data_IF_772274988835
#
_entry.id   IF_772274988835
#
_cell.length_a   1.000
_cell.length_b   1.000
_cell.length_c   1.000
_cell.angle_alpha   90.00
_cell.angle_beta   90.00
_cell.angle_gamma   90.00
#
_symmetry.space_group_name_H-M   'P 1'
#
loop_
_entity.id
_entity.type
_entity.pdbx_description
1 polymer ?
#
# COMPACT_ATOMS: atom_id res chain seq x y z
N UNK A 1 -8.92 -4.17 20.45
CA UNK A 1 -8.08 -4.75 21.25
C UNK A 1 -6.74 -4.54 20.49
N UNK A 2 -5.79 -4.42 20.00
CA UNK A 2 -4.49 -4.07 19.10
C UNK A 2 -3.52 -4.92 19.93
N UNK A 3 -3.33 -5.95 19.96
CA UNK A 3 -2.22 -6.46 20.31
C UNK A 3 -1.07 -6.24 20.02
N UNK A 4 0.08 -6.12 20.90
CA UNK A 4 1.12 -5.67 21.02
C UNK A 4 1.70 -5.74 20.00
N UNK A 5 2.51 -5.42 19.22
CA UNK A 5 3.09 -6.16 17.85
C UNK A 5 3.88 -6.29 18.51
N UNK A 6 4.77 -6.55 19.45
CA UNK A 6 6.36 -7.60 20.08
C UNK A 6 5.46 -8.98 20.65
N UNK A 7 4.18 -9.16 20.91
CA UNK A 7 3.67 -10.29 21.37
C UNK A 7 3.16 -11.05 20.01
N UNK A 8 2.98 -10.87 18.69
CA UNK A 8 2.65 -11.17 17.78
C UNK A 8 3.88 -12.73 17.86
N UNK A 9 2.99 -13.62 17.39
CA UNK A 9 4.05 -15.23 17.48
C UNK A 9 4.39 -14.61 15.93
N UNK A 10 5.63 -15.21 15.30
CA UNK A 10 6.56 -15.23 14.27
C UNK A 10 5.55 -16.40 13.46
N UNK A 11 5.40 -17.41 14.20
CA UNK A 11 4.27 -18.98 13.32
C UNK A 11 3.63 -18.50 12.45
N UNK A 12 2.34 -17.44 12.92
CA UNK A 12 1.34 -16.88 12.83
C UNK A 12 1.49 -15.98 11.72
N UNK A 13 2.56 -15.86 11.03
CA UNK A 13 2.31 -14.49 10.22
C UNK A 13 2.16 -15.57 8.62
N UNK A 14 1.61 -14.84 7.80
CA UNK A 14 1.18 -15.13 6.68
C UNK A 14 2.01 -16.32 5.82
N UNK A 15 3.37 -15.61 5.48
CA UNK A 15 4.35 -16.15 4.80
C UNK A 15 4.80 -17.49 5.44
N UNK A 16 4.92 -17.57 6.78
CA UNK A 16 5.13 -19.04 7.34
C UNK A 16 3.87 -20.31 7.24
N UNK A 17 2.67 -19.30 7.70
CA UNK A 17 1.41 -20.28 7.54
C UNK A 17 1.55 -20.83 6.35
N UNK A 18 1.49 -19.79 4.64
CA UNK A 18 1.76 -20.29 3.57
C UNK A 18 2.79 -21.72 3.60
N UNK A 19 4.11 -20.69 3.95
CA UNK A 19 5.13 -22.45 3.71
C UNK A 19 4.72 -23.42 4.22
N UNK A 20 4.16 -23.66 5.59
CA UNK A 20 3.50 -24.52 6.65
C UNK A 20 2.61 -25.27 6.09
N UNK A 21 1.37 -24.52 5.22
CA UNK A 21 0.72 -25.33 4.25
C UNK A 21 0.79 -26.25 2.95
N UNK A 22 1.87 -25.21 2.15
CA UNK A 22 2.44 -26.24 1.51
C UNK A 22 3.55 -26.75 1.71
N UNK A 23 3.99 -27.15 2.88
CA UNK A 23 5.14 -28.65 3.18
C UNK A 23 3.93 -29.29 3.60
N UNK A 24 2.98 -29.31 4.47
CA UNK A 24 1.77 -30.43 4.45
C UNK A 24 1.36 -30.56 3.59
N UNK A 25 1.23 -30.13 2.67
CA UNK A 25 0.30 -31.02 1.10
C UNK A 25 1.63 -31.50 0.51
N UNK A 26 2.48 -30.75 0.82
CA UNK A 26 3.77 -32.08 -0.08
C UNK A 26 4.11 -33.43 0.65
N UNK A 27 3.66 -33.31 1.69
CA UNK A 27 4.15 -34.34 2.67
C UNK A 27 3.24 -34.70 2.73
N UNK A 28 1.91 -34.55 2.93
CA UNK A 28 0.44 -35.94 2.06
C UNK A 28 1.03 -36.00 1.10
N UNK A 29 1.62 -35.69 -0.60
CA UNK A 29 1.43 -35.91 -1.34
C UNK A 29 2.28 -36.96 -1.44
N UNK A 30 3.36 -37.23 -0.44
CA UNK A 30 4.52 -37.80 -1.14
C UNK A 30 4.22 -39.21 0.30
N UNK A 31 3.58 -38.96 1.25
CA UNK A 31 2.88 -40.01 1.97
C UNK A 31 1.76 -41.08 1.26
N UNK A 32 1.45 -40.54 0.18
CA UNK A 32 0.39 -41.37 -0.36
C UNK A 32 0.99 -41.62 -2.04
N UNK A 33 1.91 -40.96 -2.07
CA UNK A 33 2.18 -41.39 -3.34
C UNK A 33 3.43 -42.20 -3.45
N UNK A 34 4.21 -42.00 -2.69
CA UNK A 34 5.95 -42.39 -2.47
C UNK A 34 6.25 -41.59 -1.32
N UNK A 35 6.50 -43.08 0.10
CA UNK A 35 6.93 -42.30 1.73
C UNK A 35 8.25 -42.26 1.36
N UNK A 36 9.00 -42.56 0.72
CA UNK A 36 10.74 -42.76 0.66
C UNK A 36 10.35 -41.56 0.78
N UNK A 37 9.82 -40.41 0.02
CA UNK A 37 10.44 -38.96 -0.17
C UNK A 37 9.78 -38.14 1.20
N UNK A 38 9.33 -38.60 2.08
CA UNK A 38 9.22 -38.21 3.60
C UNK A 38 10.22 -37.49 4.49
N UNK A 39 11.15 -38.56 4.70
CA UNK A 39 12.53 -37.89 4.93
C UNK A 39 13.37 -36.65 4.08
N UNK A 40 13.22 -37.06 3.06
CA UNK A 40 14.68 -35.89 2.62
C UNK A 40 13.21 -34.35 2.48
N UNK A 41 11.95 -34.42 2.48
CA UNK A 41 11.65 -33.22 2.50
C UNK A 41 11.22 -32.79 3.63
N UNK A 42 11.37 -33.74 4.54
CA UNK A 42 11.55 -32.96 6.23
C UNK A 42 12.72 -31.97 5.84
N UNK A 43 14.03 -32.95 6.02
CA UNK A 43 15.10 -32.21 5.55
C UNK A 43 15.37 -30.77 5.05
N UNK A 44 14.45 -31.15 4.04
CA UNK A 44 14.53 -30.00 3.09
C UNK A 44 14.00 -28.65 3.52
N UNK A 45 12.80 -29.22 4.33
CA UNK A 45 11.84 -28.07 4.76
C UNK A 45 12.33 -27.00 5.78
N UNK A 46 13.44 -27.48 6.71
CA UNK A 46 14.46 -26.76 7.75
C UNK A 46 14.89 -25.79 7.09
N UNK A 47 15.64 -25.90 5.74
CA UNK A 47 16.53 -24.59 5.16
C UNK A 47 14.90 -23.65 4.27
N UNK A 48 14.49 -23.69 3.72
CA UNK A 48 13.23 -23.09 3.12
C UNK A 48 12.50 -22.57 4.19
N UNK A 49 12.70 -23.24 5.84
CA UNK A 49 11.58 -22.50 6.87
C UNK A 49 12.80 -21.47 7.66
N UNK A 50 13.85 -21.86 7.64
CA UNK A 50 14.34 -20.91 8.13
C UNK A 50 14.61 -19.46 7.17
N UNK A 51 14.88 -19.52 5.98
CA UNK A 51 14.57 -18.60 4.97
C UNK A 51 14.00 -17.62 4.82
N UNK A 52 12.43 -18.10 5.36
CA UNK A 52 11.35 -16.89 5.53
C UNK A 52 11.39 -16.37 6.94
N UNK A 53 12.15 -17.59 8.08
CA UNK A 53 11.79 -16.88 9.73
C UNK A 53 13.35 -16.17 9.55
N UNK A 54 14.60 -16.05 8.77
CA UNK A 54 15.64 -15.45 9.40
C UNK A 54 15.04 -14.00 9.53
N UNK A 55 14.81 -13.51 8.05
CA UNK A 55 14.61 -12.19 7.96
C UNK A 55 13.79 -11.40 8.43
N UNK A 56 12.82 -12.12 9.06
CA UNK A 56 11.85 -11.88 9.71
C UNK A 56 12.37 -11.48 11.39
N UNK A 57 13.21 -12.33 12.09
CA UNK A 57 13.56 -12.40 13.28
C UNK A 57 14.57 -10.98 13.20
N UNK A 58 15.83 -11.41 12.20
CA UNK A 58 16.90 -10.58 12.84
C UNK A 58 16.44 -9.02 12.17
N UNK A 59 16.77 -8.51 12.97
CA UNK A 59 16.43 -6.42 13.10
C UNK A 59 14.98 -6.48 12.99
N UNK A 60 13.89 -7.38 14.07
CA UNK A 60 13.18 -7.08 13.99
C UNK A 60 13.09 -6.14 15.21
N UNK A 61 13.89 -6.15 15.95
CA UNK A 61 13.71 -5.07 17.68
C UNK A 61 14.24 -3.60 16.96
N UNK A 62 14.77 -3.67 16.46
CA UNK A 62 15.18 -2.18 15.31
C UNK A 62 13.79 -1.33 14.61
N UNK A 63 13.22 -2.58 13.54
CA UNK A 63 11.91 -1.98 13.02
C UNK A 63 10.80 -2.05 13.68
N UNK A 64 10.26 -2.58 15.13
CA UNK A 64 9.66 -2.57 15.76
C UNK A 64 9.99 -1.25 16.74
N UNK A 65 11.52 -0.89 17.10
CA UNK A 65 11.75 0.82 17.07
C UNK A 65 11.36 1.81 16.25
N UNK A 66 11.71 1.45 15.00
CA UNK A 66 11.91 2.87 14.27
C UNK A 66 9.89 2.77 13.72
N UNK A 67 9.07 1.88 14.05
CA UNK A 67 7.89 1.38 13.33
C UNK A 67 7.20 2.67 14.68
N UNK A 68 7.51 2.58 16.27
CA UNK A 68 6.87 2.93 17.11
C UNK A 68 7.88 4.56 17.27
N UNK A 69 8.79 4.65 17.09
CA UNK A 69 9.04 6.35 17.10
C UNK A 69 8.60 6.80 15.67
N UNK A 70 8.28 6.30 14.25
CA UNK A 70 7.44 6.87 13.53
C UNK A 70 6.13 6.88 14.03
N UNK A 71 5.22 6.15 14.38
CA UNK A 71 3.78 6.30 15.32
C UNK A 71 4.10 7.31 16.24
N UNK A 72 4.75 7.44 16.96
CA UNK A 72 4.75 8.54 17.68
C UNK A 72 4.54 9.70 17.61
N UNK A 73 5.79 10.44 16.28
CA UNK A 73 5.99 11.28 15.31
C UNK A 73 4.43 11.51 14.89
N UNK A 74 4.13 10.43 14.44
CA UNK A 74 2.84 10.81 13.54
C UNK A 74 1.98 11.21 14.43
N UNK A 75 1.76 10.77 15.82
CA UNK A 75 0.49 10.77 16.64
C UNK A 75 0.81 12.64 17.13
N UNK A 76 2.50 12.75 17.29
CA UNK A 76 2.26 14.30 17.58
C UNK A 76 2.21 15.18 17.17
N UNK A 77 2.60 14.79 15.34
CA UNK A 77 2.04 15.99 14.44
C UNK A 77 0.98 16.06 14.01
N UNK A 78 0.23 15.15 14.02
CA UNK A 78 -0.83 15.17 12.96
C UNK A 78 -2.10 14.71 14.25
N UNK A 79 -1.79 14.16 15.68
CA UNK A 79 -2.85 14.22 16.19
C UNK A 79 -3.33 12.61 15.72
N UNK A 80 -2.60 12.40 15.06
CA UNK A 80 -3.29 10.52 14.33
C UNK A 80 -2.17 9.89 14.18
N UNK A 81 -2.18 8.56 14.10
CA UNK A 81 -1.30 7.38 13.89
C UNK A 81 -1.56 7.31 12.35
N UNK A 82 -0.60 7.29 11.54
CA UNK A 82 -0.95 5.91 10.05
C UNK A 82 -1.06 4.78 10.45
N UNK A 83 -1.39 3.76 9.61
CA UNK A 83 -1.39 2.54 9.69
C UNK A 83 0.13 1.75 9.31
N UNK A 84 1.39 2.63 8.90
CA UNK A 84 2.50 1.95 8.51
C UNK A 84 2.64 1.12 8.41
N UNK A 85 2.89 -0.43 7.57
CA UNK A 85 3.37 -1.51 8.08
C UNK A 85 5.15 -1.56 7.99
N UNK A 86 5.51 -2.46 9.31
CA UNK A 86 7.13 -2.04 9.08
C UNK A 86 7.45 -3.44 8.51
N UNK A 87 7.49 -3.25 6.84
CA UNK A 87 7.65 -4.44 6.07
C UNK A 87 8.91 -3.83 5.18
N UNK A 88 9.00 -4.65 4.06
CA UNK A 88 10.15 -3.89 3.22
C UNK A 88 9.53 -3.34 2.32
N UNK A 89 10.11 -2.34 1.70
CA UNK A 89 9.53 -1.13 1.14
C UNK A 89 10.27 -1.25 -0.19
N UNK A 90 9.66 -2.09 -0.99
CA UNK A 90 10.07 -2.07 -2.54
C UNK A 90 10.53 -0.86 -3.59
N UNK A 91 9.03 -0.35 -3.22
CA UNK A 91 9.06 1.05 -4.52
C UNK A 91 9.24 2.40 -3.52
N UNK A 92 9.19 2.56 -4.40
CA UNK A 92 9.11 4.52 -4.04
C UNK A 92 8.84 5.61 -4.94
N UNK A 93 8.12 6.81 -4.32
CA UNK A 93 7.95 8.30 -4.83
C UNK A 93 9.05 8.98 -4.69
N UNK A 94 9.20 9.95 -5.38
CA UNK A 94 9.84 11.08 -4.69
C UNK A 94 9.22 12.19 -4.95
N UNK A 95 7.73 12.39 -5.81
CA UNK A 95 7.27 13.26 -6.69
C UNK A 95 5.67 12.91 -5.92
N UNK A 96 4.88 14.07 -5.79
CA UNK A 96 3.99 14.07 -5.49
C UNK A 96 2.97 13.46 -6.96
N UNK A 97 2.32 12.37 -6.64
CA UNK A 97 0.96 12.09 -7.59
C UNK A 97 -0.15 11.99 -7.57
N UNK A 98 -0.85 12.58 -8.42
CA UNK A 98 -2.11 13.46 -8.57
C UNK A 98 -3.44 12.38 -9.16
N UNK A 99 -4.25 12.39 -8.51
CA UNK A 99 -5.71 11.73 -9.64
C UNK A 99 -7.08 12.27 -9.31
N UNK A 100 -7.82 12.24 -10.03
CA UNK A 100 -9.32 12.59 -9.83
C UNK A 100 -10.23 11.47 -9.73
N UNK A 101 -10.84 11.40 -8.46
CA UNK A 101 -11.88 10.69 -7.80
C UNK A 101 -13.04 11.23 -7.52
N UNK A 102 -14.30 10.97 -8.57
CA UNK A 102 -14.95 11.47 -8.24
C UNK A 102 -16.02 11.32 -7.00
N UNK A 103 -15.87 10.36 -7.05
CA UNK A 103 -16.76 9.44 -5.84
C UNK A 103 -15.95 9.87 -4.65
N UNK A 104 -15.04 10.47 -4.68
CA UNK A 104 -14.73 11.04 -3.13
C UNK A 104 -14.90 13.27 -2.79
N UNK A 105 -15.62 13.51 -4.06
CA UNK A 105 -15.74 14.87 -4.07
C UNK A 105 -16.80 15.06 -2.52
N UNK A 106 -16.60 16.37 -2.36
CA UNK A 106 -16.77 16.80 -0.77
C UNK A 106 -16.26 16.22 0.37
N UNK A 107 -15.19 15.22 0.16
CA UNK A 107 -14.37 14.79 1.67
C UNK A 107 -13.11 15.55 1.22
N UNK A 108 -12.60 15.54 2.47
CA UNK A 108 -11.72 16.18 2.87
C UNK A 108 -10.70 15.51 4.13
N UNK A 109 -9.40 15.32 3.93
CA UNK A 109 -8.55 14.90 4.67
C UNK A 109 -7.02 15.31 4.31
N UNK A 110 -6.33 15.68 5.58
CA UNK A 110 -4.87 15.68 5.21
C UNK A 110 -4.12 15.08 6.25
N UNK A 111 -3.06 14.46 5.48
CA UNK A 111 -1.99 13.56 6.31
C UNK A 111 -0.29 13.78 5.75
N UNK A 112 0.32 12.73 6.33
CA UNK A 112 1.35 12.91 5.30
C UNK A 112 1.54 12.63 3.95
N UNK A 113 1.49 11.92 3.42
CA UNK A 113 1.44 10.86 2.83
C UNK A 113 0.14 11.35 1.68
N UNK A 114 -0.99 11.77 2.21
CA UNK A 114 -1.87 11.08 1.43
C UNK A 114 -2.93 12.83 1.51
N UNK A 115 -3.24 13.49 0.69
CA UNK A 115 -4.16 14.77 0.48
C UNK A 115 -5.81 14.07 -0.22
N UNK A 116 -6.59 13.86 0.65
CA UNK A 116 -8.02 13.74 -0.12
C UNK A 116 -8.42 15.72 0.08
N UNK A 117 -9.10 16.03 -1.14
CA UNK A 117 -9.51 17.24 -1.16
C UNK A 117 -10.70 17.53 -2.79
N UNK A 118 -11.94 17.19 -1.91
CA UNK A 118 -13.02 17.35 -3.31
C UNK A 118 -12.71 16.66 -4.63
N UNK A 119 -12.46 14.90 -4.02
CA UNK A 119 -12.28 14.56 -5.37
C UNK A 119 -10.77 14.23 -5.79
N UNK A 120 -10.04 15.26 -5.57
CA UNK A 120 -8.66 15.16 -5.51
C UNK A 120 -7.95 14.05 -5.00
N UNK A 121 -6.86 13.01 -5.06
CA UNK A 121 -6.43 12.50 -4.44
C UNK A 121 -4.90 12.97 -4.49
N UNK A 122 -3.79 13.43 -3.79
CA UNK A 122 -2.51 13.30 -3.92
C UNK A 122 -1.57 12.86 -3.03
N UNK A 123 -1.15 11.86 -3.54
CA UNK A 123 -0.02 10.55 -3.15
C UNK A 123 1.53 11.62 -3.05
N UNK A 124 2.16 11.73 -1.49
CA UNK A 124 3.17 11.79 -1.47
C UNK A 124 3.39 13.66 -1.77
N UNK A 125 2.53 14.62 -1.01
CA UNK A 125 2.14 15.98 -0.99
C UNK A 125 3.46 16.86 -0.86
N UNK A 126 4.45 15.95 -0.68
CA UNK A 126 6.08 16.78 0.00
C UNK A 126 5.87 16.85 1.63
N UNK A 127 6.71 17.95 2.36
CA UNK A 127 6.76 18.00 3.80
C UNK A 127 5.70 18.79 3.79
N UNK A 128 4.65 18.41 4.71
CA UNK A 128 3.83 19.21 5.78
C UNK A 128 4.06 19.83 7.04
N UNK A 129 3.45 21.68 7.19
CA UNK A 129 3.45 22.13 8.13
C UNK A 129 1.93 21.95 8.75
N UNK A 130 1.82 21.86 10.01
CA UNK A 130 0.61 21.44 10.99
C UNK A 130 0.58 21.70 12.25
N UNK A 131 -0.38 22.84 11.77
CA UNK A 131 -1.09 23.77 13.37
C UNK A 131 -2.56 23.46 13.84
N UNK A 132 -2.43 22.31 14.85
CA UNK A 132 -3.55 21.71 15.44
C UNK A 132 -3.89 22.71 16.10
N UNK A 133 -3.70 23.55 16.68
CA UNK A 133 -4.55 24.69 17.74
C UNK A 133 -5.12 25.70 16.57
N UNK A 134 -4.26 25.97 15.54
CA UNK A 134 -5.49 26.51 14.40
C UNK A 134 -6.27 25.74 13.14
N UNK A 135 -5.98 24.20 13.83
CA UNK A 135 -6.57 23.48 12.48
C UNK A 135 -6.02 23.40 11.11
N UNK A 136 -5.01 24.46 11.22
CA UNK A 136 -4.28 24.24 9.81
C UNK A 136 -3.33 23.66 9.19
N UNK A 137 -2.82 23.01 7.87
CA UNK A 137 -2.02 22.85 7.71
C UNK A 137 -1.58 23.45 6.32
N UNK A 138 0.09 23.57 6.15
CA UNK A 138 0.68 24.03 4.73
C UNK A 138 1.86 22.93 4.04
N UNK A 139 1.36 22.61 2.89
CA UNK A 139 2.56 21.39 2.54
C UNK A 139 3.50 22.10 1.22
N UNK A 140 4.59 21.92 1.43
CA UNK A 140 6.03 22.70 0.21
C UNK A 140 6.20 21.47 -0.90
N UNK A 141 5.18 21.80 -1.93
CA UNK A 141 5.58 20.48 -3.07
C UNK A 141 6.74 21.09 -3.79
N UNK A 142 7.72 21.68 -3.32
CA UNK A 142 8.86 21.82 -3.86
C UNK A 142 10.19 21.28 -2.90
N UNK A 143 9.46 20.97 -1.43
CA UNK A 143 10.27 20.09 -0.79
C UNK A 143 10.14 18.16 -0.44
N UNK A 144 10.42 17.49 -1.64
CA UNK A 144 9.90 16.29 -2.34
C UNK A 144 10.65 15.24 -0.94
N UNK A 145 9.57 14.46 -0.27
CA UNK A 145 9.84 13.60 0.11
C UNK A 145 9.80 12.11 -0.68
N UNK A 146 10.43 11.05 0.03
CA UNK A 146 10.39 10.00 -0.06
C UNK A 146 9.20 9.03 0.01
N UNK A 147 7.87 9.05 -0.63
CA UNK A 147 7.16 7.71 0.15
C UNK A 147 7.28 6.56 -0.55
N UNK A 148 7.35 5.54 0.50
CA UNK A 148 7.75 3.98 0.38
C UNK A 148 6.40 3.16 0.10
N UNK A 149 6.54 1.94 -0.35
CA UNK A 149 5.30 1.46 -0.19
C UNK A 149 5.61 -0.53 -0.60
N UNK A 150 4.78 -1.19 -0.10
CA UNK A 150 5.44 -2.97 -0.55
C UNK A 150 4.45 -3.98 -1.31
N UNK A 151 3.73 -2.39 -2.15
CA UNK A 151 2.86 -3.17 -3.43
C UNK A 151 1.61 -3.99 -3.32
N UNK A 152 0.94 -4.23 -4.23
CA UNK A 152 -0.43 -4.98 -3.62
C UNK A 152 -1.07 -5.87 -3.06
N UNK A 153 0.50 -6.77 -3.05
CA UNK A 153 0.63 -8.68 -2.56
C UNK A 153 1.17 -8.95 -1.86
N UNK A 154 0.94 -9.78 -0.65
CA UNK A 154 1.91 -10.26 -0.27
C UNK A 154 3.05 -10.80 -0.37
N UNK A 155 4.00 -10.39 0.08
CA UNK A 155 5.69 -10.53 -0.67
C UNK A 155 6.27 -11.19 1.02
N UNK A 156 7.21 -12.27 0.56
CA UNK A 156 7.47 -13.08 1.39
C UNK A 156 9.32 -12.82 1.02
N UNK A 157 9.79 -12.01 2.21
CA UNK A 157 11.58 -12.56 1.89
C UNK A 157 11.76 -13.96 2.14
N UNK A 158 13.18 -14.30 1.46
CA UNK A 158 13.55 -15.78 1.69
C UNK A 158 15.30 -15.23 1.67
N UNK A 159 15.94 -15.73 2.35
CA UNK A 159 17.56 -15.51 2.87
C UNK A 159 17.60 -13.81 2.56
N UNK A 160 17.36 -13.19 2.29
CA UNK A 160 16.98 -11.86 2.21
C UNK A 160 18.21 -11.96 0.06
N UNK A 161 17.80 -12.50 -0.17
CA UNK A 161 18.36 -13.56 -1.32
C UNK A 161 17.32 -12.84 -2.86
N UNK A 162 16.06 -13.31 -1.91
CA UNK A 162 14.54 -13.65 -3.59
C UNK A 162 13.60 -12.85 -2.32
N UNK A 163 12.58 -12.01 -3.23
CA UNK A 163 11.05 -11.76 -2.43
C UNK A 163 10.48 -12.37 -3.79
N UNK A 164 9.89 -13.69 -2.79
CA UNK A 164 8.76 -14.14 -3.54
C UNK A 164 7.37 -13.71 -3.19
N UNK A 165 6.50 -13.44 -4.69
CA UNK A 165 5.02 -13.16 -4.41
C UNK A 165 4.23 -13.15 -5.73
N UNK A 166 3.13 -12.48 -5.10
CA UNK A 166 2.45 -11.98 -6.29
C UNK A 166 2.67 -11.56 -7.33
N UNK A 167 3.24 -11.81 -9.05
CA UNK A 167 3.78 -10.76 -10.11
C UNK A 167 2.93 -9.43 -9.88
N UNK A 168 3.54 -8.27 -9.84
CA UNK A 168 3.34 -6.82 -9.96
C UNK A 168 3.05 -6.82 -11.77
N UNK A 169 2.95 -8.44 -12.53
CA UNK A 169 2.53 -7.97 -13.88
C UNK A 169 3.87 -7.36 -14.66
N UNK A 170 3.58 -8.03 -16.61
CA UNK A 170 4.08 -6.93 -17.23
C UNK A 170 4.51 -5.84 -17.01
N UNK A 171 5.53 -4.97 -17.31
CA UNK A 171 6.17 -3.74 -17.24
C UNK A 171 5.60 -2.96 -18.64
N UNK A 172 4.51 -2.19 -18.38
CA UNK A 172 4.30 -0.85 -19.77
C UNK A 172 3.96 0.60 -19.28
N UNK A 173 4.19 0.97 -20.11
CA UNK A 173 3.93 3.06 -20.42
C UNK A 173 2.82 2.89 -19.82
N UNK A 174 2.58 3.98 -18.80
CA UNK A 174 1.27 4.67 -17.90
C UNK A 174 1.62 6.19 -17.94
N UNK A 175 0.60 6.38 -18.38
CA UNK A 175 0.32 8.56 -18.29
C UNK A 175 0.16 8.83 -16.44
N UNK A 176 0.69 9.15 -16.00
CA UNK A 176 0.68 9.95 -14.21
C UNK A 176 0.11 11.49 -14.42
N UNK A 177 -0.58 11.70 -13.40
CA UNK A 177 -0.55 13.54 -13.16
C UNK A 177 0.66 13.48 -12.28
N UNK A 178 1.45 14.06 -12.21
CA UNK A 178 2.77 14.58 -10.94
C UNK A 178 2.30 16.34 -10.88
N UNK A 179 2.71 16.31 -9.24
CA UNK A 179 2.85 18.07 -9.43
C UNK A 179 4.33 18.24 -9.16
N UNK A 180 4.53 19.39 -9.90
CA UNK A 180 6.38 19.97 -9.60
C UNK A 180 6.13 21.34 -9.43
N UNK A 181 6.73 22.04 -8.48
CA UNK A 181 6.67 23.34 -7.86
C UNK A 181 5.57 23.83 -7.84
N UNK A 182 4.62 23.28 -7.59
CA UNK A 182 2.27 23.79 -7.35
C UNK A 182 1.87 23.58 -9.25
N UNK A 183 2.40 23.41 -10.25
CA UNK A 183 1.97 23.39 -11.90
C UNK A 183 1.64 21.44 -12.07
N UNK A 184 1.21 21.32 -12.43
CA UNK A 184 0.39 19.85 -12.46
C UNK A 184 1.06 19.53 -14.23
N UNK A 185 1.71 18.36 -14.52
CA UNK A 185 2.14 17.99 -15.39
C UNK A 185 1.48 16.47 -15.56
N UNK A 186 1.53 16.02 -17.07
CA UNK A 186 1.60 14.90 -17.49
C UNK A 186 2.91 14.10 -17.55
N UNK A 187 3.31 12.90 -17.09
CA UNK A 187 4.57 12.08 -16.93
C UNK A 187 4.31 10.51 -17.72
N UNK A 188 4.66 10.53 -18.47
CA UNK A 188 4.92 8.71 -19.13
C UNK A 188 6.38 8.25 -18.55
N UNK A 189 5.79 6.97 -17.07
CA UNK A 189 6.20 5.80 -16.54
C UNK A 189 6.13 4.56 -17.12
N UNK A 190 7.15 4.08 -17.12
CA UNK A 190 7.45 2.39 -17.63
C UNK A 190 7.43 2.30 -16.20
N UNK A 191 6.05 1.26 -15.81
CA UNK A 191 5.91 0.75 -14.78
C UNK A 191 5.29 -1.10 -14.89
N UNK A 192 5.65 -1.58 -13.93
CA UNK A 192 4.47 -3.25 -13.03
C UNK A 192 2.90 -2.35 -13.85
N UNK A 193 2.18 -3.39 -13.95
CA UNK A 193 0.93 -2.76 -14.31
C UNK A 193 0.08 -2.50 -13.23
N UNK A 194 0.84 -3.64 -11.92
CA UNK A 194 -0.12 -3.15 -10.63
C UNK A 194 0.15 -1.83 -10.13
N UNK A 195 1.22 -1.56 -10.39
CA UNK A 195 1.97 -0.43 -9.27
C UNK A 195 1.25 0.95 -9.68
N UNK A 196 0.70 1.64 -10.02
CA UNK A 196 0.06 2.56 -9.76
C UNK A 196 -1.45 2.68 -8.69
N UNK A 197 -1.84 1.00 -9.12
CA UNK A 197 -3.10 1.07 -8.36
C UNK A 197 -2.48 0.46 -7.38
N UNK A 198 -1.72 -0.14 -7.09
CA UNK A 198 -0.96 -0.41 -5.49
C UNK A 198 -0.64 1.02 -4.97
N UNK A 199 -0.17 1.97 -5.38
CA UNK A 199 0.17 2.63 -4.66
C UNK A 199 -0.75 3.88 -3.93
N UNK A 200 -1.86 4.09 -4.87
CA UNK A 200 -2.76 4.29 -4.22
C UNK A 200 -3.92 3.95 -3.20
N UNK A 201 -3.84 2.27 -3.46
CA UNK A 201 -4.42 1.46 -2.90
C UNK A 201 -3.82 1.73 -1.20
N UNK A 202 -2.51 1.81 -1.24
CA UNK A 202 -1.69 1.82 0.21
C UNK A 202 -1.45 2.86 0.62
N UNK A 203 -1.65 4.16 -0.06
CA UNK A 203 -1.80 5.33 0.69
C UNK A 203 -3.51 5.70 1.03
N UNK A 204 -4.60 4.84 0.70
CA UNK A 204 -5.67 4.91 0.87
C UNK A 204 -5.67 4.18 2.31
N UNK A 205 -5.14 3.01 2.19
CA UNK A 205 -5.26 2.09 3.49
C UNK A 205 -4.16 2.26 4.86
N UNK A 206 -3.02 2.98 4.58
CA UNK A 206 -2.08 3.76 5.68
C UNK A 206 -3.34 4.70 6.58
N UNK A 207 -4.44 5.19 6.22
CA UNK A 207 -4.98 6.20 6.63
C UNK A 207 -6.75 5.62 6.86
N UNK A 208 -7.20 4.55 6.76
CA UNK A 208 -8.62 4.06 7.17
C UNK A 208 -8.76 4.09 8.35
N UNK A 209 -8.43 4.22 8.87
CA UNK A 209 -8.80 4.60 10.81
C UNK A 209 -8.95 6.16 10.74
N UNK A 210 -8.67 6.89 9.90
CA UNK A 210 -9.14 8.56 10.53
C UNK A 210 -9.45 9.15 8.78
N UNK A 211 -9.26 8.95 7.98
CA UNK A 211 -9.73 9.29 6.69
C UNK A 211 -11.14 8.89 6.20
N UNK A 212 -11.81 9.65 5.61
CA UNK A 212 -12.86 9.62 5.15
C UNK A 212 -13.36 8.97 3.85
N UNK A 213 -12.68 7.66 4.12
CA UNK A 213 -12.49 6.53 2.85
C UNK A 213 -12.75 5.03 3.14
N UNK A 214 -13.90 4.82 2.98
CA UNK A 214 -14.47 3.36 3.35
C UNK A 214 -13.55 2.22 3.06
N UNK A 215 -12.98 1.22 3.72
CA UNK A 215 -12.26 0.06 3.09
C UNK A 215 -12.52 -0.50 1.38
N UNK A 216 -14.15 -1.05 1.67
CA UNK A 216 -14.91 -0.95 0.25
C UNK A 216 -14.17 -0.13 -0.53
N UNK A 217 -14.28 1.39 -0.55
CA UNK A 217 -14.15 2.18 -1.99
C UNK A 217 -12.63 2.21 -1.70
N UNK A 218 -11.76 2.26 -1.69
CA UNK A 218 -10.04 1.92 -1.46
C UNK A 218 -10.03 1.18 -2.49
N UNK A 219 -10.67 -0.67 -2.11
CA UNK A 219 -10.80 -1.76 -2.64
C UNK A 219 -11.54 -1.66 -3.99
N UNK A 220 -12.75 -0.56 -4.13
CA UNK A 220 -13.20 -0.91 -5.53
C UNK A 220 -12.09 0.20 -6.00
N UNK A 221 -12.06 1.47 -6.00
CA UNK A 221 -10.90 2.56 -6.60
C UNK A 221 -9.65 1.68 -7.15
N UNK A 222 -9.19 0.61 -6.71
CA UNK A 222 -8.08 -0.23 -6.55
C UNK A 222 -8.37 -1.37 -8.03
N UNK A 223 -9.94 -1.59 -7.91
CA UNK A 223 -10.19 -2.86 -8.85
C UNK A 223 -10.34 -1.63 -10.02
N UNK A 224 -11.01 -0.97 -9.83
CA UNK A 224 -11.29 0.40 -10.82
C UNK A 224 -9.86 0.61 -11.78
N UNK A 225 -8.56 1.01 -11.16
CA UNK A 225 -7.35 1.46 -11.58
C UNK A 225 -6.48 0.28 -12.38
N UNK A 226 -6.58 -1.14 -11.76
CA UNK A 226 -5.98 -2.29 -12.69
C UNK A 226 -6.94 -2.41 -13.72
N UNK A 227 -8.68 -2.29 -13.85
CA UNK A 227 -8.96 -2.41 -15.25
C UNK A 227 -8.73 -1.06 -16.15
N UNK A 228 -8.28 -0.26 -15.62
CA UNK A 228 -7.52 1.03 -16.31
C UNK A 228 -6.43 0.91 -17.06
N UNK A 229 -5.18 0.14 -16.21
CA UNK A 229 -4.61 -0.14 -16.82
C UNK A 229 -4.47 -1.69 -17.68
N UNK A 230 -5.61 -1.77 -18.32
CA UNK A 230 -5.50 -3.13 -18.94
C UNK A 230 -5.40 -4.29 -18.37
N UNK A 231 -5.73 -4.70 -17.12
CA UNK A 231 -5.54 -5.69 -16.33
C UNK A 231 -7.03 -6.73 -16.37
N UNK A 232 -6.67 -7.77 -16.93
CA UNK A 232 -8.48 -8.82 -17.60
C UNK A 232 -8.88 -8.56 -16.60
N UNK A 233 -10.40 -8.58 -16.54
CA UNK A 233 -11.46 -8.77 -15.88
C UNK A 233 -11.47 -9.64 -14.57
N UNK A 234 -10.98 -10.82 -15.15
CA UNK A 234 -10.96 -12.11 -13.79
C UNK A 234 -9.58 -11.92 -12.99
N UNK A 235 -8.35 -11.75 -13.38
CA UNK A 235 -7.37 -11.57 -12.54
C UNK A 235 -7.40 -10.12 -11.84
N UNK A 236 -8.04 -9.04 -12.23
CA UNK A 236 -8.15 -7.86 -11.60
C UNK A 236 -9.35 -8.38 -10.46
N UNK A 237 -9.87 -8.89 -10.87
CA UNK A 237 -11.25 -9.78 -9.69
C UNK A 237 -10.88 -10.32 -8.42
N UNK A 238 -9.63 -11.61 -8.82
CA UNK A 238 -8.89 -12.14 -7.77
C UNK A 238 -7.97 -11.09 -7.21
N UNK A 239 -7.60 -9.87 -7.78
CA UNK A 239 -6.86 -8.98 -6.41
C UNK A 239 -7.84 -8.38 -6.15
N UNK A 240 -8.81 -7.81 -6.78
CA UNK A 240 -10.00 -7.25 -5.79
C UNK A 240 -10.24 -8.36 -4.20
N UNK A 241 -10.56 -9.41 -4.61
CA UNK A 241 -10.80 -10.44 -3.77
C UNK A 241 -9.98 -10.89 -2.52
N UNK A 242 -8.79 -10.19 -2.77
CA UNK A 242 -7.56 -11.11 -2.19
C UNK A 242 -7.29 -10.02 -1.13
N UNK A 243 -7.30 -8.32 -1.72
CA UNK A 243 -7.53 -7.02 -1.08
C UNK A 243 -8.45 -6.71 0.43
N UNK A 244 -9.67 -7.50 -0.77
CA UNK A 244 -11.44 -7.35 0.33
C UNK A 244 -10.90 -8.34 1.18
N UNK A 245 -10.64 -9.42 1.49
CA UNK A 245 -10.85 -10.65 2.98
C UNK A 245 -9.66 -10.71 3.75
N UNK A 246 -8.32 -10.01 2.78
CA UNK A 246 -7.16 -10.33 3.51
C UNK A 246 -6.69 -8.87 4.32
N UNK A 247 -6.79 -7.89 3.17
CA UNK A 247 -6.70 -6.69 3.51
C UNK A 247 -7.19 -6.40 5.18
N UNK A 248 -6.21 -5.54 6.17
CA UNK A 248 -7.02 -4.48 7.07
C UNK A 248 -8.31 -4.88 7.90
N UNK A 249 -8.18 -6.28 8.45
CA UNK A 249 -9.45 -6.93 8.90
C UNK A 249 -10.01 -6.21 10.43
N UNK A 250 -9.41 -5.35 10.89
CA UNK A 250 -9.12 -4.60 11.90
C UNK A 250 -9.76 -3.42 12.20
N UNK A 251 -10.14 -2.74 11.03
CA UNK A 251 -10.31 -0.79 10.71
C UNK A 251 -12.39 -1.00 10.71
N UNK A 252 -12.49 -0.56 12.09
CA UNK A 252 -14.00 -0.15 11.91
C UNK A 252 -13.91 1.26 11.46
N UNK A 253 -13.76 1.51 10.08
CA UNK A 253 -14.05 2.72 9.72
C UNK A 253 -13.38 3.76 9.95
N UNK A 254 -13.88 5.46 9.62
CA UNK A 254 -12.93 5.80 10.25
C UNK A 254 -13.27 6.66 11.50
N UNK A 255 -12.31 6.60 12.57
CA UNK A 255 -13.11 7.39 14.03
C UNK A 255 -13.29 8.66 13.95
N UNK A 256 -14.56 9.11 14.31
CA UNK A 256 -15.23 10.19 14.47
C UNK A 256 -14.38 11.60 15.13
N UNK A 257 -13.28 11.48 15.52
CA UNK A 257 -12.60 12.23 16.77
C UNK A 257 -11.40 13.12 15.68
N UNK A 258 -11.60 12.83 14.34
CA UNK A 258 -10.52 14.55 14.13
C UNK A 258 -11.13 15.04 13.44
N UNK A 259 -11.06 16.58 14.26
CA UNK A 259 -12.16 17.24 13.40
C UNK A 259 -11.46 18.02 12.48
N UNK A 260 -12.15 18.49 11.06
CA UNK A 260 -11.33 18.61 9.78
C UNK A 260 -10.21 19.82 9.45
N UNK A 261 -8.95 19.85 9.21
CA UNK A 261 -8.19 20.72 9.11
C UNK A 261 -8.38 21.53 7.86
N UNK A 262 -7.96 22.52 8.08
CA UNK A 262 -8.17 23.70 6.88
C UNK A 262 -6.60 23.16 6.24
N UNK A 263 -6.65 23.37 4.75
CA UNK A 263 -5.31 23.55 4.19
C UNK A 263 -5.37 24.82 3.42
N UNK A 264 -4.09 25.56 3.99
CA UNK A 264 -3.77 26.98 3.25
C UNK A 264 -3.22 26.95 2.58
N UNK A 265 -2.33 25.44 2.29
CA UNK A 265 -1.76 25.60 0.61
C UNK A 265 -3.06 25.56 0.00
N UNK A 266 -2.61 26.25 -1.73
CA UNK A 266 -3.77 26.31 -2.83
C UNK A 266 -3.47 24.39 -3.36
N UNK A 267 -4.58 24.34 -3.66
CA UNK A 267 -4.23 23.04 -4.32
C UNK A 267 -5.04 23.26 -5.49
N UNK A 268 -4.10 22.36 -6.86
CA UNK A 268 -4.66 22.57 -7.95
C UNK A 268 -6.55 22.21 -8.25
N UNK A 269 -6.73 22.63 -8.60
CA UNK A 269 -8.64 22.75 -8.59
C UNK A 269 -9.07 22.53 -9.90
N UNK A 270 -7.82 22.23 -10.72
CA UNK A 270 -8.50 22.22 -12.17
C UNK A 270 -7.38 21.09 -12.95
N UNK A 271 -7.89 19.73 -12.71
CA UNK A 271 -7.13 18.55 -13.33
C UNK A 271 -7.75 18.86 -15.16
N UNK A 272 -6.82 18.72 -15.79
CA UNK A 272 -7.21 18.50 -17.48
C UNK A 272 -8.17 17.36 -17.61
N UNK A 273 -8.99 17.78 -17.96
CA UNK A 273 -10.28 16.45 -18.51
C UNK A 273 -9.58 15.60 -18.86
N UNK A 274 -8.71 15.96 -20.06
CA UNK A 274 -8.07 14.86 -20.79
C UNK A 274 -7.24 14.02 -20.32
N UNK A 275 -6.72 14.24 -19.60
CA UNK A 275 -5.49 13.71 -18.56
C UNK A 275 -5.98 12.47 -17.41
N UNK A 276 -7.11 12.53 -17.14
CA UNK A 276 -7.78 11.79 -16.04
C UNK A 276 -7.86 10.05 -16.94
N UNK A 277 -7.32 9.11 -15.73
CA UNK A 277 -7.43 8.05 -15.80
C UNK A 277 -6.33 7.06 -17.26
N UNK A 278 -6.15 6.00 -16.50
CA UNK A 278 -4.98 5.21 -16.73
C UNK A 278 -5.44 4.76 -18.43
N UNK A 279 -6.55 4.92 -19.24
CA UNK A 279 -6.45 4.51 -20.69
C UNK A 279 -7.52 5.50 -21.53
N UNK A 280 -6.77 6.46 -22.02
CA UNK A 280 -7.37 6.97 -23.36
C UNK A 280 -6.40 7.10 -24.94
N UNK A 281 -6.74 5.86 -25.51
CA UNK A 281 -6.69 5.60 -26.72
C UNK A 281 -6.26 3.80 -27.13
N UNK A 282 -7.25 3.45 -27.64
CA UNK A 282 -7.70 3.06 -29.09
C UNK A 282 -9.24 2.58 -28.60
N UNK A 283 -10.04 3.15 -28.96
CA UNK A 283 -11.27 2.32 -29.97
C UNK A 283 -11.32 2.48 -30.84
N UNK A 284 -10.77 2.66 -32.32
CA UNK A 284 -10.81 2.75 -33.21
C UNK A 284 -10.51 1.37 -33.99
N UNK A 285 -10.99 0.41 -34.40
CA UNK A 285 -10.98 -0.64 -35.34
C UNK A 285 -11.77 -1.84 -35.09
#
# INVERSE_FOLDING_TARGET
>A
MQLNPRQRPLVVHFGNLLVTALGLLLLGLAAWLRPSLIAPLLWAGIPVYLGVLLPRWIGRKERLRRAAAARQADQSKWGFTCRDHAGPWLNFIDRPLLRHCPQFAGRYFYGEWLVIHDGLLLINPGQAEVDLAQRSVRYAFDRPTTYAWDGCTPKVPFYWLAIIGIPDWWEKQHRLLRLEAGSVHEQEVFWPLAHPASLVHDALYQYLNVAPVAKHEADLLFFQMLREAGMIRPLAFAYYLAVRLLGAPDVRGPTAEHPPLRCLTPLPSALPQAAVNFAQRQQSA
#
